data_IF_337403148185
#
_entry.id   IF_337403148185
#
_cell.length_a   1.000
_cell.length_b   1.000
_cell.length_c   1.000
_cell.angle_alpha   90.00
_cell.angle_beta   90.00
_cell.angle_gamma   90.00
#
_symmetry.space_group_name_H-M   'P 1'
#
loop_
_entity.id
_entity.type
_entity.pdbx_description
1 polymer ?
#
# COMPACT_ATOMS: atom_id res chain seq x y z
N UNK A 1 5.57 -27.38 -20.98
CA UNK A 1 4.72 -25.98 -20.58
C UNK A 1 4.38 -26.20 -19.15
N UNK A 2 5.23 -25.68 -18.27
CA UNK A 2 5.07 -25.41 -17.10
C UNK A 2 3.75 -24.23 -16.81
N UNK A 3 2.52 -24.54 -16.39
CA UNK A 3 1.34 -23.92 -16.11
C UNK A 3 1.18 -23.34 -14.72
N UNK A 4 1.36 -22.11 -14.84
CA UNK A 4 2.06 -20.84 -13.72
C UNK A 4 0.02 -20.65 -13.31
N UNK A 5 -0.20 -21.50 -11.62
CA UNK A 5 -1.62 -21.49 -11.08
C UNK A 5 -1.41 -20.04 -10.91
N UNK A 6 -2.20 -18.72 -11.15
CA UNK A 6 -2.10 -17.70 -10.28
C UNK A 6 -2.90 -17.80 -8.85
N UNK A 7 -2.15 -17.71 -7.71
CA UNK A 7 -2.68 -17.73 -6.51
C UNK A 7 -3.55 -16.11 -6.06
N UNK A 8 -4.77 -16.48 -6.22
CA UNK A 8 -5.84 -15.43 -5.89
C UNK A 8 -5.55 -15.50 -4.46
N UNK A 9 -5.12 -14.42 -3.50
CA UNK A 9 -5.19 -14.09 -1.97
C UNK A 9 -6.55 -13.47 -1.80
N UNK A 10 -7.62 -13.76 -1.19
CA UNK A 10 -8.85 -13.38 -0.68
C UNK A 10 -8.29 -12.86 0.63
N UNK A 11 -8.13 -11.56 0.52
CA UNK A 11 -8.19 -10.98 2.01
C UNK A 11 -9.21 -10.92 2.73
N UNK A 12 -10.25 -12.01 3.19
CA UNK A 12 -11.20 -11.94 4.35
C UNK A 12 -11.19 -10.83 5.76
N UNK A 13 -11.63 -10.01 5.65
CA UNK A 13 -11.53 -9.08 6.65
C UNK A 13 -12.82 -9.91 7.78
N UNK A 14 -11.88 -10.40 8.72
CA UNK A 14 -12.60 -11.60 9.94
C UNK A 14 -11.95 -10.03 11.09
N UNK A 15 -13.21 -9.32 11.95
CA UNK A 15 -13.41 -8.87 12.81
C UNK A 15 -13.14 -9.16 14.00
N UNK A 16 -12.13 -9.45 14.74
CA UNK A 16 -11.87 -9.78 16.09
C UNK A 16 -11.03 -8.81 17.01
N UNK A 17 -11.49 -8.29 18.20
CA UNK A 17 -10.74 -7.60 19.55
C UNK A 17 -10.29 -8.04 20.07
N UNK A 18 -9.09 -7.85 20.82
CA UNK A 18 -8.51 -7.61 22.13
C UNK A 18 -7.41 -8.70 21.83
N UNK A 19 -5.83 -8.39 22.08
CA UNK A 19 -5.23 -8.39 23.31
C UNK A 19 -3.60 -7.12 22.70
N UNK A 20 -3.22 -6.48 22.90
CA UNK A 20 -1.69 -6.07 22.89
C UNK A 20 -0.70 -6.92 23.21
N UNK A 21 -0.37 -7.37 22.70
CA UNK A 21 1.06 -8.00 22.48
C UNK A 21 1.67 -7.50 21.60
N UNK A 22 2.86 -5.96 22.52
CA UNK A 22 3.47 -5.45 21.35
C UNK A 22 4.95 -6.94 21.77
N UNK A 23 5.17 -7.57 20.94
CA UNK A 23 5.80 -8.67 20.50
C UNK A 23 6.62 -7.93 19.65
N UNK A 24 7.56 -7.05 19.71
CA UNK A 24 9.04 -6.06 19.37
C UNK A 24 9.77 -7.47 18.46
N UNK A 25 8.67 -8.39 17.60
CA UNK A 25 9.47 -8.99 16.80
C UNK A 25 9.80 -8.63 15.90
N UNK A 26 11.08 -8.55 15.46
CA UNK A 26 11.34 -7.66 13.71
C UNK A 26 11.07 -8.54 13.03
N UNK A 27 10.18 -8.45 12.32
CA UNK A 27 9.41 -8.65 11.16
C UNK A 27 9.97 -9.00 9.85
N UNK A 28 10.68 -10.03 9.44
CA UNK A 28 11.16 -10.41 8.55
C UNK A 28 10.71 -10.06 6.81
N UNK A 29 10.80 -8.99 6.71
CA UNK A 29 10.31 -8.57 5.24
C UNK A 29 10.68 -9.13 4.33
N UNK A 30 9.56 -10.03 3.30
CA UNK A 30 9.98 -10.72 2.49
C UNK A 30 9.68 -9.31 1.15
N UNK A 31 10.11 -9.33 -0.11
CA UNK A 31 10.19 -9.07 -1.70
C UNK A 31 8.67 -9.80 -1.89
N UNK A 32 7.79 -8.78 -2.55
CA UNK A 32 6.89 -8.92 -3.29
C UNK A 32 6.98 -9.14 -4.62
N UNK A 33 6.19 -9.82 -5.59
CA UNK A 33 6.41 -10.29 -7.05
C UNK A 33 5.64 -9.19 -7.72
N UNK A 34 6.30 -8.59 -8.34
CA UNK A 34 5.47 -7.25 -9.35
C UNK A 34 4.33 -7.88 -9.75
N UNK A 35 4.26 -9.29 -10.25
CA UNK A 35 3.16 -9.91 -10.86
C UNK A 35 2.11 -10.07 -10.31
N UNK A 36 2.54 -10.03 -9.03
CA UNK A 36 1.24 -10.37 -8.24
C UNK A 36 0.27 -9.33 -7.92
N UNK A 37 -0.45 -9.16 -8.58
CA UNK A 37 -1.69 -8.33 -8.79
C UNK A 37 -3.14 -8.51 -7.53
N UNK A 38 -3.18 -7.08 -6.64
CA UNK A 38 -4.09 -7.09 -6.12
C UNK A 38 -5.48 -6.10 -6.60
N UNK A 39 -6.42 -7.72 -6.26
CA UNK A 39 -8.12 -6.77 -7.07
C UNK A 39 -7.72 -6.07 -5.95
N UNK A 40 -7.72 -4.17 -6.06
CA UNK A 40 -8.49 -2.97 -5.55
C UNK A 40 -9.49 -2.49 -6.28
N UNK A 41 -10.79 -2.88 -5.20
CA UNK A 41 -11.98 -1.74 -5.26
C UNK A 41 -11.57 -0.57 -4.80
N UNK A 42 -11.34 0.63 -5.72
CA UNK A 42 -11.55 1.79 -5.50
C UNK A 42 -12.44 2.71 -4.65
N UNK A 43 -13.51 2.27 -5.09
CA UNK A 43 -14.69 2.73 -4.24
C UNK A 43 -14.80 2.68 -3.06
N UNK A 44 -14.57 1.09 -2.89
CA UNK A 44 -14.93 0.35 -1.68
C UNK A 44 -13.61 0.74 -0.75
N UNK A 45 -12.37 1.29 -0.91
CA UNK A 45 -11.41 1.42 -0.51
C UNK A 45 -11.42 3.04 -0.31
N UNK A 46 -11.76 3.73 -0.90
CA UNK A 46 -12.22 5.28 -0.60
C UNK A 46 -13.57 5.06 0.88
N UNK A 47 -14.51 4.64 0.33
CA UNK A 47 -15.61 4.16 1.14
C UNK A 47 -14.90 3.97 2.39
N UNK A 48 -14.26 2.94 2.72
CA UNK A 48 -13.21 2.44 4.05
C UNK A 48 -12.90 3.43 4.62
N UNK A 49 -12.17 4.50 4.02
CA UNK A 49 -11.00 5.51 4.28
C UNK A 49 -11.94 6.47 5.11
N UNK A 50 -13.26 6.39 4.76
CA UNK A 50 -13.73 7.69 5.48
C UNK A 50 -14.93 7.28 6.48
N UNK A 51 -15.59 5.89 6.21
CA UNK A 51 -16.75 5.57 7.52
C UNK A 51 -16.03 4.37 8.18
N UNK A 52 -15.21 4.00 7.62
CA UNK A 52 -13.97 2.99 8.19
C UNK A 52 -13.09 2.74 9.88
N UNK A 53 -11.84 2.71 9.95
CA UNK A 53 -11.30 2.65 11.13
C UNK A 53 -9.74 2.62 10.26
N UNK A 54 -9.32 3.33 9.74
CA UNK A 54 -8.28 3.46 8.77
C UNK A 54 -7.03 3.61 9.20
N UNK A 55 -5.66 2.69 9.44
CA UNK A 55 -4.63 3.14 9.62
C UNK A 55 -4.13 4.53 9.30
N UNK A 56 -3.72 5.80 10.12
CA UNK A 56 -3.64 6.73 10.08
C UNK A 56 -2.77 7.31 8.80
N UNK A 57 -1.89 6.25 8.51
CA UNK A 57 -0.97 5.86 7.48
C UNK A 57 -1.41 5.92 6.23
N UNK A 58 -2.47 4.85 6.05
CA UNK A 58 -3.65 4.29 4.90
C UNK A 58 -3.97 5.56 4.20
N UNK A 59 -4.41 5.39 2.82
CA UNK A 59 -5.17 6.30 2.02
C UNK A 59 -4.19 6.49 0.27
N UNK A 60 -4.37 7.39 -0.58
CA UNK A 60 -4.06 7.54 -1.92
C UNK A 60 -2.80 8.75 -1.39
N UNK A 61 -1.84 7.94 -2.08
CA UNK A 61 -0.55 9.01 -1.94
C UNK A 61 -0.61 9.15 -3.93
N UNK A 62 0.45 10.25 -4.34
CA UNK A 62 0.96 10.67 -5.41
C UNK A 62 1.95 11.13 -5.47
N UNK A 63 2.91 10.49 -6.81
CA UNK A 63 4.25 10.38 -6.40
C UNK A 63 4.44 12.15 -7.02
N UNK A 64 5.33 12.23 -6.71
CA UNK A 64 6.38 13.06 -6.71
C UNK A 64 5.88 14.34 -8.46
N UNK A 65 6.30 13.57 -9.34
CA UNK A 65 5.92 13.96 -10.86
C UNK A 65 4.65 13.50 -11.53
N UNK A 66 4.16 13.13 -9.94
CA UNK A 66 2.24 13.02 -10.50
C UNK A 66 1.88 12.13 -11.44
N UNK A 67 2.89 10.97 -11.79
CA UNK A 67 2.66 9.86 -12.56
C UNK A 67 1.77 8.61 -12.30
N UNK A 68 2.15 8.50 -10.64
CA UNK A 68 1.97 7.50 -9.97
C UNK A 68 0.39 7.91 -8.69
N UNK A 69 -0.66 7.23 -9.06
CA UNK A 69 -1.96 7.54 -7.67
C UNK A 69 -1.36 5.47 -6.91
N UNK A 70 -1.34 5.62 -5.62
CA UNK A 70 -0.90 4.62 -4.94
C UNK A 70 -1.47 4.10 -3.82
N UNK A 71 -2.23 3.44 -3.69
CA UNK A 71 -3.34 3.03 -2.52
C UNK A 71 -2.26 2.28 -1.59
N UNK A 72 -2.02 3.02 -0.23
CA UNK A 72 -0.82 2.44 0.97
C UNK A 72 -2.38 2.12 1.71
N UNK A 73 -1.90 0.42 2.11
CA UNK A 73 -3.01 0.02 2.62
C UNK A 73 -2.38 -0.81 3.87
N UNK A 74 -3.10 -1.46 5.07
CA UNK A 74 -2.84 -2.55 5.88
C UNK A 74 -2.21 -3.00 5.01
N UNK A 75 -1.42 -3.92 5.46
CA UNK A 75 -1.47 -5.98 5.16
C UNK A 75 -1.32 -6.47 6.60
N UNK A 76 -2.33 -7.17 6.86
CA UNK A 76 -1.86 -7.97 8.38
C UNK A 76 -0.98 -9.19 8.42
N UNK A 77 -0.59 -9.46 6.84
CA UNK A 77 0.05 -10.63 6.63
C UNK A 77 2.03 -10.84 7.37
N UNK A 78 2.21 -11.72 7.34
CA UNK A 78 3.10 -11.70 8.82
C UNK A 78 4.50 -10.93 7.62
N UNK A 79 4.91 -10.09 8.58
CA UNK A 79 6.03 -9.68 7.90
C UNK A 79 5.59 -8.35 7.32
N UNK A 80 4.82 -8.29 6.83
CA UNK A 80 4.47 -6.79 6.26
C UNK A 80 3.00 -5.88 6.95
N UNK A 81 3.50 -4.82 7.04
CA UNK A 81 2.37 -3.63 7.73
C UNK A 81 1.56 -2.97 6.66
N UNK A 82 2.66 -2.33 5.86
CA UNK A 82 1.90 -1.89 4.38
C UNK A 82 1.88 -2.43 3.45
N UNK A 83 1.14 -2.03 2.28
CA UNK A 83 1.58 -2.60 0.93
C UNK A 83 0.99 -1.14 0.36
N UNK A 84 1.85 -0.88 -0.68
CA UNK A 84 1.79 0.02 -1.93
C UNK A 84 1.35 -0.56 -3.17
N UNK A 85 -0.40 -0.33 -3.57
CA UNK A 85 -0.83 -0.87 -5.04
C UNK A 85 -1.35 0.37 -5.75
N UNK A 86 -0.48 0.43 -7.01
CA UNK A 86 -1.05 1.17 -8.00
C UNK A 86 -2.55 1.06 -8.47
N UNK A 87 -3.46 2.23 -8.13
CA UNK A 87 -4.45 2.73 -8.65
C UNK A 87 -4.26 3.02 -9.96
N UNK A 88 -3.37 3.76 -10.69
CA UNK A 88 -2.99 4.38 -11.86
C UNK A 88 -2.05 5.27 -11.76
N UNK A 89 -1.58 4.66 -13.19
CA UNK A 89 -0.10 5.43 -13.72
C UNK A 89 -0.48 5.80 -15.09
N UNK A 90 0.84 6.49 -15.25
CA UNK A 90 0.22 7.41 -16.65
C UNK A 90 1.74 6.73 -17.72
N UNK A 91 2.14 5.34 -17.37
CA UNK A 91 3.25 4.28 -17.87
C UNK A 91 2.90 3.24 -18.72
N UNK A 92 3.63 2.73 -19.54
CA UNK A 92 3.39 1.54 -19.73
C UNK A 92 4.02 0.28 -19.02
N UNK A 93 4.55 0.18 -17.94
CA UNK A 93 5.64 0.14 -17.02
C UNK A 93 4.63 -0.21 -15.86
N UNK A 94 3.64 0.29 -15.44
CA UNK A 94 2.71 -0.29 -14.07
C UNK A 94 1.97 -0.53 -14.52
N UNK A 95 0.59 -0.96 -14.07
CA UNK A 95 -0.68 -1.60 -14.39
C UNK A 95 -1.25 -1.56 -13.24
N UNK A 96 -2.49 -1.06 -12.87
CA UNK A 96 -3.80 -1.05 -11.53
C UNK A 96 -3.47 -2.26 -10.71
N UNK A 97 -3.34 -2.11 -9.72
CA UNK A 97 -3.26 -3.69 -8.79
C UNK A 97 -1.98 -4.00 -8.69
N UNK A 98 -0.97 -3.31 -9.86
CA UNK A 98 0.51 -3.87 -8.84
C UNK A 98 1.45 -3.34 -7.69
N UNK A 99 1.66 -4.21 -6.96
CA UNK A 99 2.59 -3.82 -5.96
C UNK A 99 3.77 -2.67 -5.74
N UNK A 100 3.66 -1.75 -5.66
CA UNK A 100 4.61 -0.67 -6.22
C UNK A 100 5.88 -0.40 -4.95
N UNK A 101 5.44 -0.89 -3.41
CA UNK A 101 5.92 -0.54 -2.30
C UNK A 101 5.37 -1.77 -1.37
N UNK A 102 6.02 -2.15 -0.18
CA UNK A 102 5.63 -3.02 0.78
C UNK A 102 6.79 -2.34 2.50
N UNK A 103 6.43 -2.56 3.24
CA UNK A 103 6.60 -1.79 4.53
C UNK A 103 6.56 -2.85 5.47
N UNK A 104 7.02 -2.53 6.76
CA UNK A 104 7.09 -2.83 7.74
C UNK A 104 7.38 -1.17 8.67
N UNK A 105 6.32 -0.95 10.09
CA UNK A 105 6.69 -0.27 11.15
C UNK A 105 7.47 -0.57 11.58
N UNK A 106 8.49 0.45 12.10
CA UNK A 106 9.60 -0.43 13.12
C UNK A 106 9.00 0.99 14.99
N UNK A 107 9.43 0.06 15.69
CA UNK A 107 9.75 1.56 16.97
C UNK A 107 9.67 2.74 16.69
N UNK A 108 10.76 3.30 16.20
CA UNK A 108 11.37 4.36 15.85
C UNK A 108 10.43 5.55 14.85
N UNK A 109 9.45 5.09 14.83
CA UNK A 109 8.41 5.85 13.68
C UNK A 109 8.78 5.95 12.77
N UNK A 110 9.69 4.39 12.21
CA UNK A 110 9.62 4.96 10.63
C UNK A 110 9.18 3.49 9.92
N UNK A 111 8.77 3.48 8.58
CA UNK A 111 8.35 2.73 7.77
C UNK A 111 10.07 2.45 7.30
N UNK A 112 10.07 1.19 7.02
CA UNK A 112 11.68 0.22 6.11
C UNK A 112 10.88 -0.81 5.02
N UNK A 113 10.85 -0.53 4.51
CA UNK A 113 11.06 -2.08 3.24
C UNK A 113 11.49 -1.71 1.99
N UNK A 114 10.63 -2.27 0.65
CA UNK A 114 11.28 -1.86 -0.71
C UNK A 114 10.19 -1.24 -1.63
N UNK A 115 11.05 -0.64 -2.32
CA UNK A 115 10.15 -0.13 -3.40
C UNK A 115 10.78 -1.30 -5.05
N UNK A 116 9.92 -0.98 -5.72
CA UNK A 116 10.25 -2.06 -6.68
C UNK A 116 10.05 -1.09 -8.14
N UNK A 117 11.34 -1.64 -8.79
CA UNK A 117 11.05 -0.58 -10.22
C UNK A 117 10.12 -1.07 -10.97
N UNK A 118 10.43 -0.85 -12.62
CA UNK A 118 9.06 -1.17 -13.85
C UNK A 118 9.52 -2.49 -14.18
N UNK A 119 10.82 -3.70 -13.57
CA UNK A 119 11.34 -4.45 -13.71
C UNK A 119 11.04 -5.70 -12.39
N UNK A 120 10.66 -5.15 -11.43
CA UNK A 120 10.47 -5.52 -10.32
C UNK A 120 11.44 -5.88 -9.36
N UNK A 121 12.55 -5.13 -9.55
CA UNK A 121 13.46 -4.74 -8.79
C UNK A 121 13.47 -4.63 -7.25
N UNK A 122 13.54 -5.20 -6.56
CA UNK A 122 13.38 -4.40 -5.00
C UNK A 122 14.27 -3.36 -4.68
N UNK A 123 14.24 -2.27 -3.81
CA UNK A 123 14.90 -1.22 -3.61
C UNK A 123 15.11 -0.95 -2.08
N UNK A 124 15.74 -1.34 -1.45
CA UNK A 124 15.47 -0.83 0.39
C UNK A 124 15.34 0.49 0.33
N UNK A 125 14.29 0.95 1.38
CA UNK A 125 13.93 2.48 1.55
C UNK A 125 13.27 2.45 2.96
N UNK A 126 13.52 3.74 3.48
CA UNK A 126 12.57 4.24 4.75
C UNK A 126 12.54 5.51 4.58
N UNK A 127 11.29 5.38 5.24
CA UNK A 127 10.62 7.19 5.47
C UNK A 127 10.17 6.99 6.79
N UNK A 128 10.35 8.61 7.22
CA UNK A 128 9.92 8.76 8.49
C UNK A 128 8.04 9.15 8.67
N UNK A 129 7.49 8.27 9.72
CA UNK A 129 6.60 8.62 10.22
C UNK A 129 5.97 10.10 10.33
N UNK A 130 4.85 10.89 9.76
CA UNK A 130 4.44 12.16 9.85
C UNK A 130 3.05 11.83 11.20
N UNK A 131 2.55 12.90 11.22
CA UNK A 131 1.17 12.84 12.31
C UNK A 131 0.12 12.22 11.48
N UNK A 132 -0.17 12.04 10.22
CA UNK A 132 -0.61 10.91 9.56
C UNK A 132 -0.80 11.23 8.13
N UNK A 133 1.21 10.83 7.70
CA UNK A 133 1.20 11.16 6.49
C UNK A 133 2.79 9.92 6.33
N UNK A 134 3.24 9.94 5.20
CA UNK A 134 4.84 9.48 4.94
C UNK A 134 5.64 10.40 4.92
N UNK A 135 6.62 11.28 5.86
CA UNK A 135 7.15 12.27 6.02
C UNK A 135 8.17 11.49 4.45
N UNK A 136 7.59 12.14 3.38
CA UNK A 136 8.54 12.06 1.97
C UNK A 136 8.77 13.27 0.72
N UNK A 137 9.79 13.04 0.44
CA UNK A 137 9.72 13.97 -0.72
C UNK A 137 9.48 13.07 -2.44
N UNK A 138 8.75 11.88 -2.33
CA UNK A 138 8.50 11.29 -3.36
C UNK A 138 7.15 10.98 -3.13
N UNK A 139 6.77 10.63 -1.98
CA UNK A 139 4.89 10.67 -2.12
C UNK A 139 4.34 11.43 -1.23
N UNK A 140 3.13 11.97 -1.74
CA UNK A 140 2.30 13.27 -0.89
C UNK A 140 1.14 11.99 -1.12
N UNK A 141 0.20 12.12 0.51
CA UNK A 141 -0.97 11.76 0.60
C UNK A 141 -1.67 13.45 -0.02
N UNK A 142 -2.73 12.68 -0.34
CA UNK A 142 -3.78 13.13 -1.64
C UNK A 142 -4.98 13.28 -0.74
N UNK A 143 -5.86 14.14 -1.05
CA UNK A 143 -7.42 14.39 -0.23
C UNK A 143 -8.11 13.61 -1.34
N UNK A 144 -8.86 12.58 -0.76
CA UNK A 144 -9.60 11.66 -2.00
C UNK A 144 -10.72 12.40 -2.88
N UNK A 145 -11.19 14.06 -2.80
CA UNK A 145 -11.89 14.93 -3.20
C UNK A 145 -10.95 15.40 -4.29
N UNK A 146 -9.71 15.30 -4.24
CA UNK A 146 -8.44 15.88 -5.21
C UNK A 146 -8.03 15.15 -6.33
N UNK A 147 -8.97 13.55 -6.39
CA UNK A 147 -8.45 12.45 -7.38
C UNK A 147 -9.29 12.97 -8.93
N UNK A 148 -8.82 13.35 -9.95
CA UNK A 148 -9.70 13.60 -10.73
C UNK A 148 -10.39 12.04 -11.28
N UNK A 149 -11.70 12.26 -11.59
CA UNK A 149 -13.08 11.69 -11.97
C UNK A 149 -12.70 10.00 -12.43
N UNK A 150 -12.61 9.16 -11.04
CA UNK A 150 -12.73 7.96 -10.77
C UNK A 150 -13.40 7.46 -9.41
N UNK A 151 -15.05 7.28 -9.75
CA UNK A 151 -15.20 6.64 -8.33
C UNK A 151 -14.79 7.56 -6.91
N UNK A 152 -14.07 7.94 -6.57
CA UNK A 152 -13.70 8.62 -5.00
C UNK A 152 -14.27 10.13 -5.00
N UNK A 153 -14.18 10.72 -5.91
CA UNK A 153 -15.27 12.24 -6.23
C UNK A 153 -16.42 12.37 -5.81
N UNK A 154 -16.94 11.08 -5.53
CA UNK A 154 -18.72 11.16 -4.65
C UNK A 154 -18.93 10.68 -3.00
N UNK A 155 -17.73 10.75 -2.59
CA UNK A 155 -17.30 10.51 -1.07
C UNK A 155 -16.64 11.57 -0.25
#
# INVERSE_FOLDING_TARGET
MKTFKPLAVLLSCLMLFSSVASASGTKNLKTIKKEQKVLLDVNQFGKYLHEGDPDSLEGIYRSRDGRYLIALIKNDEKGHDFIGVVVSADNPYWEEGQVKFNFVRNSDNKLKGYIYNSQGKAFPISFTIGESTIKSRHLKKVKLKDIPNGSLASL
#
